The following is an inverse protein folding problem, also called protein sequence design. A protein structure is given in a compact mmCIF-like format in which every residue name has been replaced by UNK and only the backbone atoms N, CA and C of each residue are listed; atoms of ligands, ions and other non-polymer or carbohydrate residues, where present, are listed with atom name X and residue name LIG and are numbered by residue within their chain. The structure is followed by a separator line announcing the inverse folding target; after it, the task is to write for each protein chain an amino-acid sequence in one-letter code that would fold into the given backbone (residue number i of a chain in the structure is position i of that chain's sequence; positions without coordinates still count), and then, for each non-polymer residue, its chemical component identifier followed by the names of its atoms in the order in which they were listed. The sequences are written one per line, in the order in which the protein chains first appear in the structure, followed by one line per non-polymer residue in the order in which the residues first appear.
data_IF_550179218602
#
_entry.id   IF_550179218602
#
_cell.length_a   1.000
_cell.length_b   1.000
_cell.length_c   1.000
_cell.angle_alpha   90.00
_cell.angle_beta   90.00
_cell.angle_gamma   90.00
#
_symmetry.space_group_name_H-M   'P 1'
#
loop_
_entity.id
_entity.type
_entity.pdbx_description
1 polymer ?
#
# COMPACT_ATOMS: atom_id res chain seq x y z
N UNK A 1 2.54 -11.13 -20.88
CA UNK A 1 3.48 -9.98 -20.72
C UNK A 1 2.75 -9.23 -19.42
N UNK A 2 3.09 -9.11 -18.44
CA UNK A 2 2.15 -8.49 -17.13
C UNK A 2 1.39 -7.05 -17.48
N UNK A 3 0.29 -6.79 -16.97
CA UNK A 3 -0.33 -6.07 -16.67
C UNK A 3 -0.10 -5.13 -15.37
N UNK A 4 0.62 -3.99 -15.70
CA UNK A 4 0.55 -3.24 -14.57
C UNK A 4 -0.59 -1.91 -14.22
N UNK A 5 -0.37 -1.05 -13.59
CA UNK A 5 -0.64 0.39 -13.12
C UNK A 5 0.36 1.34 -12.89
N UNK A 6 0.30 2.19 -13.26
CA UNK A 6 1.69 3.46 -12.92
C UNK A 6 1.13 3.57 -11.85
N UNK A 7 2.15 3.78 -10.98
CA UNK A 7 2.04 4.74 -9.64
C UNK A 7 2.28 5.72 -9.78
N UNK A 8 3.00 6.61 -10.39
CA UNK A 8 3.85 8.07 -10.83
C UNK A 8 3.68 8.50 -12.36
N UNK A 9 3.89 9.58 -12.50
CA UNK A 9 4.36 9.66 -14.37
C UNK A 9 5.23 9.44 -14.54
N UNK A 10 5.56 8.74 -15.71
CA UNK A 10 6.77 8.08 -16.35
C UNK A 10 6.48 8.17 -17.76
N UNK A 11 7.69 8.02 -18.74
CA UNK A 11 7.88 7.69 -19.64
C UNK A 11 8.00 5.76 -20.04
N UNK A 12 7.35 5.11 -20.72
CA UNK A 12 7.22 3.47 -21.03
C UNK A 12 7.05 3.01 -22.71
N UNK A 13 8.16 3.15 -22.86
CA UNK A 13 8.06 2.66 -24.30
C UNK A 13 8.43 3.75 -25.28
N UNK A 14 7.08 4.06 -25.83
CA UNK A 14 6.73 5.50 -26.36
C UNK A 14 5.58 6.04 -25.98
N UNK A 15 4.91 5.63 -24.99
CA UNK A 15 3.91 6.46 -23.86
C UNK A 15 4.14 6.73 -22.90
N UNK A 16 3.83 8.15 -22.35
CA UNK A 16 3.47 8.63 -21.61
C UNK A 16 2.59 8.07 -20.56
N UNK A 17 3.07 7.48 -19.40
CA UNK A 17 1.98 7.05 -18.39
C UNK A 17 1.54 8.10 -17.23
N UNK A 18 0.36 8.38 -16.96
CA UNK A 18 0.02 8.78 -15.45
C UNK A 18 0.33 8.14 -14.32
N UNK A 19 -0.20 8.19 -12.95
CA UNK A 19 -0.45 7.90 -12.07
C UNK A 19 -2.06 6.96 -11.82
N UNK A 20 -2.29 5.64 -11.78
CA UNK A 20 -3.16 5.04 -11.86
C UNK A 20 -3.55 4.81 -13.75
N UNK A 21 -2.51 4.76 -14.37
CA UNK A 21 -2.44 4.64 -15.97
C UNK A 21 -1.97 3.10 -16.21
N UNK A 22 -3.22 2.18 -16.35
CA UNK A 22 -2.85 0.47 -16.91
C UNK A 22 -2.19 0.50 -18.32
N UNK A 23 -0.75 -0.46 -18.05
CA UNK A 23 0.10 -0.40 -19.03
C UNK A 23 0.95 -2.07 -18.98
N UNK A 24 0.89 -2.70 -19.90
CA UNK A 24 1.71 -4.03 -20.43
C UNK A 24 3.07 -3.60 -20.36
N UNK A 25 3.82 -4.44 -19.77
CA UNK A 25 5.19 -4.17 -19.81
C UNK A 25 5.68 -5.49 -19.95
N UNK A 26 6.96 -6.27 -20.33
CA UNK A 26 8.15 -6.98 -20.68
C UNK A 26 8.07 -7.67 -18.88
N UNK A 27 7.90 -9.28 -18.59
CA UNK A 27 8.10 -9.44 -17.19
C UNK A 27 9.93 -8.79 -16.89
N UNK A 28 10.30 -8.70 -17.66
CA UNK A 28 11.72 -8.35 -17.16
C UNK A 28 11.71 -6.86 -15.98
N UNK A 29 11.23 -5.84 -17.45
CA UNK A 29 10.72 -4.63 -17.24
C UNK A 29 9.66 -4.19 -15.46
N UNK A 30 8.88 -4.98 -15.54
CA UNK A 30 8.04 -5.37 -15.00
C UNK A 30 8.43 -5.62 -13.18
N UNK A 31 9.41 -6.14 -13.32
CA UNK A 31 10.37 -6.32 -11.75
C UNK A 31 10.85 -5.46 -11.99
N UNK A 32 11.92 -4.45 -12.39
CA UNK A 32 12.22 -3.62 -12.03
C UNK A 32 11.25 -2.37 -11.63
N UNK A 33 10.21 -2.29 -12.15
CA UNK A 33 9.24 -0.83 -12.07
C UNK A 33 8.48 -1.26 -10.84
N UNK A 34 8.07 -2.61 -10.62
CA UNK A 34 7.54 -2.50 -8.94
C UNK A 34 8.85 -2.62 -8.48
N UNK A 35 10.15 -2.95 -8.69
CA UNK A 35 11.19 -2.61 -7.67
C UNK A 35 11.54 -1.28 -7.36
N UNK A 36 10.79 -0.43 -8.11
CA UNK A 36 11.54 1.01 -8.20
C UNK A 36 10.35 1.91 -7.82
N UNK A 37 9.18 0.98 -7.02
CA UNK A 37 7.59 1.91 -6.98
C UNK A 37 7.26 2.43 -8.09
N UNK A 38 7.87 2.32 -9.28
CA UNK A 38 7.66 3.00 -10.30
C UNK A 38 5.48 2.58 -11.03
N UNK A 39 5.57 1.29 -10.83
CA UNK A 39 4.41 0.32 -11.32
C UNK A 39 4.01 -0.73 -10.12
N UNK A 40 2.52 -1.12 -9.96
CA UNK A 40 2.00 -1.92 -9.55
C UNK A 40 1.28 -3.41 -10.35
N UNK A 41 1.36 -4.65 -10.11
CA UNK A 41 0.64 -5.62 -10.92
C UNK A 41 -1.07 -5.65 -10.85
N UNK A 42 -1.44 -5.36 -11.72
CA UNK A 42 -3.22 -4.76 -12.19
C UNK A 42 -3.84 -6.36 -11.68
N UNK A 43 -3.34 -7.51 -11.41
CA UNK A 43 -4.08 -8.20 -10.69
C UNK A 43 -3.95 -8.69 -9.74
N UNK A 44 -3.23 -7.41 -8.33
CA UNK A 44 -3.47 -7.40 -7.64
C UNK A 44 -4.60 -6.54 -7.15
N UNK A 45 -5.81 -7.37 -7.58
CA UNK A 45 -7.10 -6.61 -7.11
C UNK A 45 -6.85 -6.89 -5.61
N UNK A 46 -6.38 -5.81 -4.64
CA UNK A 46 -6.46 -5.76 -3.37
C UNK A 46 -5.19 -4.72 -2.91
N UNK A 47 -6.12 -3.78 -2.46
CA UNK A 47 -5.81 -2.92 -1.57
C UNK A 47 -4.51 -1.73 -2.12
N UNK A 48 -4.62 -0.34 -2.33
CA UNK A 48 -3.85 0.37 -2.22
C UNK A 48 -2.72 1.37 -0.65
N UNK A 49 -3.01 0.27 0.02
CA UNK A 49 -2.80 0.63 1.61
C UNK A 49 -1.67 -1.07 1.54
N UNK A 50 -0.62 -0.97 1.43
CA UNK A 50 1.06 -1.79 1.40
C UNK A 50 1.99 -0.61 1.53
N UNK A 51 1.66 0.60 2.06
CA UNK A 51 2.91 0.85 2.62
C UNK A 51 2.46 0.25 4.54
N UNK A 52 3.87 0.05 4.93
CA UNK A 52 3.32 -0.20 6.46
C UNK A 52 2.39 0.69 7.45
N UNK A 53 1.26 -0.24 7.84
CA UNK A 53 0.85 0.73 8.51
C UNK A 53 1.24 1.29 9.65
N UNK A 54 1.22 2.84 9.45
CA UNK A 54 1.53 3.93 10.09
C UNK A 54 1.03 4.17 11.41
N UNK A 55 1.76 4.71 12.37
CA UNK A 55 1.84 5.18 13.67
C UNK A 55 -0.14 5.42 13.68
N UNK A 56 -0.24 6.07 12.54
CA UNK A 56 -1.62 7.19 12.40
C UNK A 56 -3.19 5.76 11.54
N UNK A 57 -2.63 5.16 10.89
CA UNK A 57 -3.54 4.23 10.67
C UNK A 57 -3.80 3.11 11.77
N UNK A 58 -2.97 2.94 12.49
CA UNK A 58 -2.88 2.44 13.58
C UNK A 58 -3.68 2.42 14.68
N UNK A 59 -4.01 4.20 14.97
CA UNK A 59 -4.39 5.16 15.92
C UNK A 59 -5.96 5.07 15.25
N UNK A 60 -5.91 5.37 13.86
CA UNK A 60 -7.27 4.83 13.45
C UNK A 60 -8.15 3.79 13.40
N UNK A 61 -7.59 2.36 13.41
CA UNK A 61 -7.50 1.19 13.15
C UNK A 61 -8.35 1.19 15.18
N UNK A 62 -7.74 1.55 16.04
CA UNK A 62 -8.17 1.51 17.26
C UNK A 62 -8.92 2.36 17.89
N UNK A 63 -9.34 3.52 17.10
CA UNK A 63 -9.87 4.69 17.44
C UNK A 63 -11.62 3.79 16.71
N UNK A 64 -11.75 3.36 15.54
CA UNK A 64 -12.96 3.06 15.08
C UNK A 64 -13.50 1.39 16.09
N UNK A 65 -12.46 0.71 16.56
CA UNK A 65 -12.71 0.29 17.85
C UNK A 65 -13.45 0.31 19.05
N UNK A 66 -13.15 1.59 18.77
CA UNK A 66 -13.42 2.57 20.27
C UNK A 66 -12.31 2.70 21.87
N UNK A 67 -11.48 1.94 21.10
CA UNK A 67 -10.04 2.31 22.01
C UNK A 67 -9.65 3.98 22.23
N UNK A 68 -9.57 4.57 23.01
CA UNK A 68 -9.12 5.69 23.48
C UNK A 68 -7.39 5.60 23.50
N UNK A 69 -6.98 6.18 22.19
CA UNK A 69 -5.52 5.81 21.67
C UNK A 69 -4.89 7.06 22.90
N UNK A 70 -4.16 6.44 24.02
CA UNK A 70 -3.19 7.91 24.10
C UNK A 70 -1.92 8.27 22.72
N UNK A 71 -1.64 9.65 22.81
CA UNK A 71 -0.30 10.01 22.22
C UNK A 71 0.79 9.11 22.65
N UNK A 72 1.27 8.77 23.85
CA UNK A 72 2.33 7.74 24.75
C UNK A 72 2.45 7.11 23.76
N UNK A 73 1.39 6.43 23.23
CA UNK A 73 1.85 4.75 23.17
C UNK A 73 2.19 4.44 21.91
N UNK A 74 3.48 3.76 21.65
CA UNK A 74 4.08 3.28 20.51
C UNK A 74 3.31 2.44 19.75
N UNK A 75 4.00 1.87 18.61
CA UNK A 75 3.41 1.30 17.50
C UNK A 75 3.35 -0.68 18.38
N UNK A 76 4.22 -0.69 18.94
CA UNK A 76 3.87 -1.79 19.68
C UNK A 76 2.56 -2.31 20.52
N UNK A 77 2.40 -0.67 20.90
CA UNK A 77 1.09 -1.26 22.84
C UNK A 77 0.14 -1.07 21.46
N UNK A 78 0.17 -0.20 20.68
CA UNK A 78 -1.37 -0.01 19.62
C UNK A 78 -1.56 -1.25 19.22
N UNK A 79 -0.49 -1.82 18.83
CA UNK A 79 -0.98 -3.44 17.74
C UNK A 79 -1.33 -4.35 19.26
N UNK A 80 -0.81 -4.22 20.06
CA UNK A 80 -1.41 -5.53 20.99
C UNK A 80 -2.98 -5.25 21.67
N UNK A 81 -3.15 -3.83 21.66
CA UNK A 81 -4.41 -3.40 22.25
C UNK A 81 -5.52 -4.16 21.20
N UNK A 82 -5.13 -3.58 19.58
CA UNK A 82 -5.90 -4.08 18.53
C UNK A 82 -6.32 -5.67 18.74
N UNK A 83 -5.23 -6.15 18.64
CA UNK A 83 -5.52 -7.42 18.32
C UNK A 83 -5.78 -8.33 19.44
N UNK A 84 -6.02 -7.56 21.08
CA UNK A 84 -6.64 -8.18 21.66
C UNK A 84 -8.48 -8.14 21.65
N UNK A 85 -8.78 -6.38 21.42
CA UNK A 85 -10.02 -6.35 21.05
C UNK A 85 -10.78 -7.05 20.01
N UNK A 86 -9.53 -7.33 18.93
CA UNK A 86 -10.03 -8.50 17.71
C UNK A 86 -10.19 -10.06 18.57
N UNK A 87 -9.73 -10.66 19.24
CA UNK A 87 -9.79 -11.64 19.71
C UNK A 87 -11.02 -11.86 20.86
N UNK A 88 -11.43 -10.93 21.01
CA UNK A 88 -12.81 -10.81 22.09
C UNK A 88 -14.14 -10.96 21.67
#
# INVERSE_FOLDING_TARGET
MPDLIATRDMRYATRALQAGDPFQASNQDARVLIAIKKARPADASADPSATAPTLDELRDKAAKLGITVSMRWGDKRLLEEIAKVASA
#
